data_IF_366893833865
#
_entry.id   IF_366893833865
#
_cell.length_a   1.000
_cell.length_b   1.000
_cell.length_c   1.000
_cell.angle_alpha   90.00
_cell.angle_beta   90.00
_cell.angle_gamma   90.00
#
_symmetry.space_group_name_H-M   'P 1'
#
loop_
_entity.id
_entity.type
_entity.pdbx_description
1 polymer ?
#
# COMPACT_ATOMS: atom_id res chain seq x y z
N UNK A 1 18.37 -7.94 18.30
CA UNK A 1 18.63 -6.45 17.69
C UNK A 1 17.49 -5.44 18.18
N UNK A 2 17.28 -5.10 19.17
CA UNK A 2 15.72 -4.22 19.43
C UNK A 2 15.48 -3.46 18.11
N UNK A 3 16.30 -2.86 17.56
CA UNK A 3 15.97 -2.21 16.17
C UNK A 3 14.92 -3.19 15.17
N UNK A 4 16.00 -4.22 14.90
CA UNK A 4 15.24 -5.61 14.23
C UNK A 4 13.23 -5.61 14.27
N UNK A 5 14.12 -5.53 15.81
CA UNK A 5 12.53 -6.38 16.65
C UNK A 5 11.81 -5.47 16.31
N UNK A 6 11.93 -4.07 16.08
CA UNK A 6 10.63 -2.57 16.10
C UNK A 6 10.14 -3.64 14.72
N UNK A 7 10.88 -2.94 13.86
CA UNK A 7 10.76 -3.59 12.09
C UNK A 7 10.31 -4.75 12.75
N UNK A 8 9.84 -5.81 12.77
CA UNK A 8 9.28 -7.13 12.37
C UNK A 8 8.00 -6.73 13.60
N UNK A 9 7.87 -5.95 14.46
CA UNK A 9 6.68 -5.69 15.07
C UNK A 9 5.87 -5.30 14.19
N UNK A 10 6.27 -4.35 13.34
CA UNK A 10 5.75 -3.31 12.46
C UNK A 10 4.98 -4.30 11.55
N UNK A 11 5.78 -5.02 11.39
CA UNK A 11 5.49 -6.34 9.90
C UNK A 11 3.95 -7.11 10.50
N UNK A 12 4.34 -7.47 12.29
CA UNK A 12 3.25 -8.31 12.94
C UNK A 12 2.24 -7.76 13.62
N UNK A 13 1.66 -6.91 13.04
CA UNK A 13 0.69 -5.93 13.46
C UNK A 13 -0.81 -6.41 12.39
N UNK A 14 -0.38 -6.71 11.23
CA UNK A 14 -1.61 -8.00 10.75
C UNK A 14 -1.94 -8.95 11.53
N UNK A 15 -2.99 -9.68 12.60
CA UNK A 15 -3.67 -11.18 13.07
C UNK A 15 -3.07 -11.99 11.77
N UNK A 16 -3.79 -11.83 10.52
CA UNK A 16 -3.66 -12.50 9.13
C UNK A 16 -2.61 -12.72 8.47
N UNK A 17 -1.50 -11.91 8.57
CA UNK A 17 -0.12 -11.94 8.09
C UNK A 17 0.84 -12.80 8.95
N UNK A 18 0.31 -12.47 10.37
CA UNK A 18 1.11 -13.34 11.71
C UNK A 18 0.80 -15.02 11.27
N UNK A 19 -0.58 -15.10 11.09
CA UNK A 19 -0.49 -16.48 11.13
C UNK A 19 -0.33 -17.07 9.96
N UNK A 20 -0.86 -16.46 8.60
CA UNK A 20 -0.03 -16.49 7.18
C UNK A 20 0.83 -15.94 6.37
N UNK A 21 2.12 -15.58 6.87
CA UNK A 21 2.96 -14.86 6.27
C UNK A 21 2.48 -14.70 4.69
N UNK A 22 2.62 -13.28 3.81
CA UNK A 22 2.25 -13.06 2.45
C UNK A 22 1.13 -12.68 2.06
N UNK A 23 -0.37 -12.93 3.21
CA UNK A 23 -1.39 -13.03 2.60
C UNK A 23 -1.52 -11.46 2.37
N UNK A 24 -1.22 -10.64 2.73
CA UNK A 24 -1.26 -8.69 2.22
C UNK A 24 -0.05 -8.83 1.59
N UNK A 25 0.15 -7.33 0.99
CA UNK A 25 1.43 -6.77 0.51
C UNK A 25 1.20 -5.38 0.77
N UNK A 26 1.51 -4.88 1.85
CA UNK A 26 1.64 -3.62 2.65
C UNK A 26 3.03 -3.52 3.54
N UNK A 27 3.98 -3.14 3.09
CA UNK A 27 5.35 -3.46 4.22
C UNK A 27 6.11 -2.52 3.98
N UNK A 28 6.93 -1.92 5.37
CA UNK A 28 7.82 -1.11 5.60
C UNK A 28 9.07 -1.54 5.03
N UNK A 29 9.65 -0.93 3.90
CA UNK A 29 11.09 -1.59 3.64
C UNK A 29 12.29 -0.59 3.85
N UNK A 30 11.99 0.09 4.46
CA UNK A 30 13.53 0.86 4.92
C UNK A 30 13.20 2.62 4.99
N UNK A 31 14.04 3.00 5.05
CA UNK A 31 13.65 4.41 5.83
C UNK A 31 14.71 5.14 4.80
N UNK A 32 14.54 6.34 3.79
CA UNK A 32 15.36 7.52 2.64
C UNK A 32 16.29 7.94 3.62
N UNK A 33 17.36 8.84 3.02
CA UNK A 33 18.25 9.40 3.95
C UNK A 33 17.40 11.00 4.56
N UNK A 34 16.58 10.93 4.22
CA UNK A 34 15.48 12.27 4.32
C UNK A 34 14.88 11.88 5.17
N UNK A 35 14.95 10.56 5.51
CA UNK A 35 13.67 10.27 7.03
C UNK A 35 12.14 9.96 6.66
N UNK A 36 12.52 9.76 5.19
CA UNK A 36 10.91 9.35 4.87
C UNK A 36 10.90 7.85 4.80
N UNK A 37 9.84 7.04 5.39
CA UNK A 37 9.83 5.91 5.76
C UNK A 37 8.94 5.56 4.79
N UNK A 38 9.42 4.28 3.38
CA UNK A 38 9.03 3.45 2.92
C UNK A 38 8.39 2.02 2.86
N UNK A 39 7.42 2.17 2.37
CA UNK A 39 6.15 1.41 1.93
C UNK A 39 6.19 0.61 0.59
N UNK A 40 5.74 -0.59 0.85
CA UNK A 40 5.97 -1.35 -0.81
C UNK A 40 4.31 -2.36 -0.81
N UNK A 41 4.15 -1.85 -2.03
CA UNK A 41 2.99 -3.01 -2.32
C UNK A 41 2.88 -3.71 -4.15
N UNK A 42 2.82 -5.10 -3.74
CA UNK A 42 2.79 -5.59 -4.91
C UNK A 42 1.44 -6.23 -5.12
N UNK A 43 0.24 -6.49 -5.27
CA UNK A 43 -0.42 -7.17 -5.43
C UNK A 43 -0.56 -8.71 -5.88
N UNK A 44 0.44 -9.08 -6.65
CA UNK A 44 0.30 -10.04 -7.31
C UNK A 44 1.20 -10.86 -5.95
N UNK A 45 1.88 -10.35 -4.99
CA UNK A 45 2.65 -10.96 -4.10
C UNK A 45 1.74 -11.23 -2.79
N UNK A 46 0.47 -10.81 -2.96
CA UNK A 46 -0.57 -10.98 -1.72
C UNK A 46 -1.27 -12.51 -1.82
N UNK A 47 -1.12 -13.17 -0.82
CA UNK A 47 -1.62 -14.65 -1.34
C UNK A 47 -3.24 -14.51 -1.09
N UNK A 48 -3.52 -13.49 -0.38
CA UNK A 48 -5.06 -12.86 0.08
C UNK A 48 -5.38 -11.89 -0.82
N UNK A 49 -5.38 -11.74 -1.93
CA UNK A 49 -5.66 -10.44 -2.50
C UNK A 49 -7.10 -10.06 -2.98
N UNK A 50 -7.75 -10.69 -2.01
CA UNK A 50 -9.20 -10.78 -2.38
C UNK A 50 -9.99 -10.29 -1.10
N UNK A 51 -9.41 -10.58 0.27
CA UNK A 51 -9.64 -10.32 1.40
C UNK A 51 -10.14 -8.54 1.86
N UNK A 52 -10.43 -8.21 1.64
CA UNK A 52 -10.88 -6.65 1.37
C UNK A 52 -10.75 -6.46 3.13
N UNK A 53 -11.40 -7.00 3.86
CA UNK A 53 -11.69 -6.39 5.09
C UNK A 53 -10.18 -6.76 5.85
N UNK A 54 -9.32 -7.87 5.49
CA UNK A 54 -8.37 -7.94 6.10
C UNK A 54 -7.28 -6.82 5.54
N UNK A 55 -7.09 -6.69 4.22
CA UNK A 55 -6.57 -5.74 3.37
C UNK A 55 -6.65 -4.74 4.47
N UNK A 56 -7.58 -3.75 3.90
CA UNK A 56 -7.76 -2.84 5.00
C UNK A 56 -7.35 -2.38 6.47
N UNK A 57 -7.96 -3.65 7.29
CA UNK A 57 -7.19 -3.31 8.46
C UNK A 57 -5.43 -3.32 8.51
N UNK A 58 -4.78 -3.74 7.73
CA UNK A 58 -3.42 -3.90 7.80
C UNK A 58 -2.88 -2.56 7.09
N UNK A 59 -3.95 -2.29 6.48
CA UNK A 59 -3.12 -0.71 6.23
C UNK A 59 -3.14 0.11 6.64
N UNK A 60 -4.25 0.18 7.83
CA UNK A 60 -4.82 1.50 8.94
C UNK A 60 -3.68 0.54 9.97
N UNK A 61 -3.18 -0.51 10.45
CA UNK A 61 -2.49 -0.72 11.37
C UNK A 61 -1.07 -0.04 11.16
N UNK A 62 -0.53 -0.33 9.82
CA UNK A 62 0.51 -0.16 9.88
C UNK A 62 0.43 1.51 9.56
N UNK A 63 -0.11 2.13 8.96
CA UNK A 63 -0.12 3.47 9.08
C UNK A 63 -0.18 4.16 10.20
N UNK A 64 -1.10 3.69 11.29
CA UNK A 64 -1.13 4.10 12.57
C UNK A 64 0.24 4.00 12.89
N UNK A 65 1.14 2.42 13.15
CA UNK A 65 2.28 2.93 13.63
C UNK A 65 3.19 3.66 12.95
N UNK A 66 3.39 4.03 11.94
CA UNK A 66 4.17 5.26 11.44
C UNK A 66 3.79 6.13 12.00
N UNK A 67 2.56 6.47 12.75
CA UNK A 67 2.52 7.70 13.56
C UNK A 67 2.84 9.09 12.89
N UNK A 68 2.46 9.45 11.65
CA UNK A 68 2.76 10.52 11.03
C UNK A 68 3.52 10.97 10.50
N UNK A 69 4.83 9.90 10.52
CA UNK A 69 5.70 10.51 10.09
C UNK A 69 5.86 10.45 8.64
N UNK A 70 6.53 11.24 8.00
CA UNK A 70 6.95 11.18 6.21
C UNK A 70 6.89 9.67 5.66
N UNK A 71 5.99 9.52 4.99
CA UNK A 71 6.61 8.32 4.06
C UNK A 71 6.00 8.61 2.17
N UNK A 72 6.47 7.16 2.09
CA UNK A 72 5.91 7.19 0.43
C UNK A 72 6.11 5.82 -0.21
N UNK A 73 5.06 5.37 -0.89
CA UNK A 73 4.31 4.41 -1.31
C UNK A 73 5.14 3.82 -2.80
N UNK A 74 5.56 2.71 -2.72
CA UNK A 74 5.83 2.32 -4.06
C UNK A 74 5.00 1.21 -4.17
N UNK A 75 3.93 1.58 -5.34
CA UNK A 75 3.35 0.27 -6.02
C UNK A 75 4.20 -0.19 -7.18
N UNK A 76 4.33 -1.64 -6.93
CA UNK A 76 4.52 -2.58 -8.27
C UNK A 76 4.09 -3.03 -8.57
N UNK A 77 3.59 -2.92 -9.92
CA UNK A 77 2.55 -3.76 -10.73
C UNK A 77 3.08 -4.91 -11.20
N UNK A 78 3.77 -5.55 -11.30
CA UNK A 78 4.29 -6.85 -11.22
C UNK A 78 3.55 -8.02 -11.61
N UNK A 79 3.25 -8.46 -12.33
CA UNK A 79 2.34 -9.13 -12.78
C UNK A 79 0.95 -9.42 -12.22
N UNK A 80 0.47 -8.15 -12.16
CA UNK A 80 -1.21 -7.72 -11.88
C UNK A 80 -1.87 -8.11 -13.11
N UNK A 81 -2.82 -9.00 -12.63
CA UNK A 81 -3.48 -9.82 -13.60
C UNK A 81 -5.04 -9.29 -13.92
N UNK A 82 -5.90 -9.89 -14.24
CA UNK A 82 -7.44 -9.89 -14.37
C UNK A 82 -8.02 -9.94 -12.60
N UNK A 83 -7.53 -11.18 -11.97
CA UNK A 83 -8.44 -11.29 -10.88
C UNK A 83 -7.64 -10.08 -10.03
N UNK A 84 -6.72 -9.37 -10.18
CA UNK A 84 -6.50 -8.28 -9.34
C UNK A 84 -7.69 -6.98 -9.44
N UNK A 85 -7.65 -6.81 -10.62
CA UNK A 85 -8.20 -5.87 -11.51
C UNK A 85 -9.69 -5.46 -11.06
N UNK A 86 -10.42 -7.12 -10.16
CA UNK A 86 -11.27 -6.78 -10.21
C UNK A 86 -12.00 -6.63 -8.58
N UNK A 87 -10.92 -6.25 -7.81
CA UNK A 87 -10.63 -5.52 -6.65
C UNK A 87 -11.02 -4.43 -6.36
N UNK A 88 -12.44 -3.33 -6.97
CA UNK A 88 -12.51 -2.51 -7.06
C UNK A 88 -12.92 -1.56 -5.47
N UNK A 89 -13.73 -2.68 -5.18
CA UNK A 89 -13.95 -2.18 -3.82
C UNK A 89 -13.02 -2.06 -2.81
N UNK A 90 -12.33 -2.84 -2.72
CA UNK A 90 -10.35 -2.87 -1.61
C UNK A 90 -9.86 -1.57 -2.03
N UNK A 91 -9.29 -1.34 -3.41
CA UNK A 91 -8.69 0.19 -4.21
C UNK A 91 -9.47 1.37 -3.34
N UNK A 92 -11.16 1.54 -3.87
CA UNK A 92 -11.63 2.06 -3.14
C UNK A 92 -11.72 2.43 -1.15
N UNK A 93 -11.39 1.05 -0.90
CA UNK A 93 -11.37 1.28 0.80
C UNK A 93 -9.70 1.41 0.77
N UNK A 94 -8.84 1.54 0.17
CA UNK A 94 -7.63 1.80 0.53
C UNK A 94 -7.30 3.72 0.36
N UNK A 95 -7.97 3.94 -1.03
CA UNK A 95 -8.03 5.28 -0.80
C UNK A 95 -8.55 6.14 -0.03
N UNK A 96 -9.74 5.58 0.51
CA UNK A 96 -10.10 6.34 1.97
C UNK A 96 -9.17 6.39 2.71
N UNK A 97 -8.36 5.40 3.30
CA UNK A 97 -7.43 4.97 4.77
C UNK A 97 -6.41 5.88 3.74
N UNK A 98 -5.80 6.15 2.60
CA UNK A 98 -4.60 7.34 2.45
C UNK A 98 -5.31 8.07 2.63
N UNK A 99 -6.67 8.67 2.35
CA UNK A 99 -7.04 10.22 2.14
C UNK A 99 -6.82 10.82 3.90
N UNK A 100 -6.59 10.02 4.80
CA UNK A 100 -6.53 10.21 6.00
C UNK A 100 -5.27 10.42 6.67
N UNK A 101 -4.40 10.11 5.72
CA UNK A 101 -2.76 9.72 5.68
C UNK A 101 -2.10 10.96 5.00
N UNK A 102 -2.68 11.79 4.48
CA UNK A 102 -2.25 12.03 2.84
C UNK A 102 -1.48 13.37 3.39
N UNK A 103 -1.54 13.86 4.30
CA UNK A 103 -0.35 15.07 4.80
C UNK A 103 0.64 14.85 4.80
N UNK A 104 0.93 13.24 5.44
CA UNK A 104 1.97 12.59 5.53
C UNK A 104 3.07 11.81 4.75
N UNK A 105 1.97 11.61 3.22
CA UNK A 105 2.34 10.78 2.12
C UNK A 105 3.11 11.88 1.03
N UNK A 106 4.20 11.67 1.28
CA UNK A 106 5.09 12.42 0.07
C UNK A 106 4.73 12.30 -1.40
N UNK A 107 5.04 11.03 -1.54
CA UNK A 107 4.92 10.41 -3.22
C UNK A 107 4.48 9.01 -3.30
N UNK A 108 4.11 8.54 -4.66
CA UNK A 108 2.93 7.46 -4.90
C UNK A 108 3.81 6.89 -5.89
N UNK A 109 4.75 6.00 -5.94
CA UNK A 109 5.43 5.72 -7.27
C UNK A 109 4.75 4.36 -7.96
N UNK A 110 4.63 4.34 -8.92
CA UNK A 110 4.44 3.34 -9.65
C UNK A 110 5.17 2.40 -10.97
N UNK A 111 5.35 1.23 -10.45
CA UNK A 111 6.61 0.66 -11.42
C UNK A 111 5.77 -0.51 -11.84
N UNK A 112 6.19 -0.84 -12.64
CA UNK A 112 5.66 -1.97 -13.81
C UNK A 112 4.42 -2.01 -14.40
N UNK A 113 3.83 -0.81 -14.60
CA UNK A 113 2.30 -0.50 -14.48
C UNK A 113 2.43 -1.27 -16.00
N UNK A 114 0.84 -1.95 -16.09
CA UNK A 114 0.82 -2.63 -17.46
C UNK A 114 -0.59 -2.15 -17.92
N UNK A 115 -1.16 -2.74 -19.13
CA UNK A 115 -2.55 -2.09 -19.95
C UNK A 115 -3.78 -2.52 -18.39
N UNK A 116 -3.75 -3.23 -17.75
CA UNK A 116 -4.43 -3.78 -16.97
C UNK A 116 -4.37 -2.62 -15.55
N UNK A 117 -3.36 -2.58 -15.21
CA UNK A 117 -3.19 -1.24 -14.09
C UNK A 117 -3.75 -0.38 -14.63
N UNK A 118 -3.22 0.53 -16.04
CA UNK A 118 -4.11 1.76 -16.72
C UNK A 118 -5.51 1.77 -16.37
N UNK A 119 -6.13 0.88 -16.86
CA UNK A 119 -7.25 0.77 -16.70
C UNK A 119 -8.26 0.93 -15.80
N UNK A 120 -7.33 -0.15 -14.90
CA UNK A 120 -8.15 -0.16 -13.32
C UNK A 120 -8.07 1.31 -12.80
N UNK A 121 -6.91 2.01 -12.85
CA UNK A 121 -6.38 3.53 -12.26
C UNK A 121 -7.28 4.26 -13.16
N UNK A 122 -7.77 4.09 -14.04
CA UNK A 122 -9.20 5.30 -15.11
C UNK A 122 -10.23 4.59 -14.27
N UNK A 123 -10.31 3.74 -13.59
CA UNK A 123 -12.02 2.80 -12.93
C UNK A 123 -12.29 3.97 -11.36
N UNK A 124 -10.98 3.69 -10.82
CA UNK A 124 -10.54 3.99 -9.67
C UNK A 124 -10.57 6.09 -9.38
N UNK A 125 -9.88 6.62 -10.34
CA UNK A 125 -9.30 7.66 -10.54
C UNK A 125 -11.01 8.61 -9.76
N UNK A 126 -11.89 8.88 -10.49
CA UNK A 126 -13.23 10.08 -9.40
C UNK A 126 -13.30 9.65 -8.35
N UNK A 127 -12.56 8.89 -7.60
CA UNK A 127 -12.31 8.46 -5.89
C UNK A 127 -10.93 9.22 -5.57
N UNK A 128 -10.52 9.78 -6.54
CA UNK A 128 -8.92 10.40 -5.79
C UNK A 128 -8.86 11.47 -5.72
N UNK A 129 -8.36 12.06 -4.88
CA UNK A 129 -8.24 13.87 -4.12
C UNK A 129 -7.41 14.28 -5.24
N UNK A 130 -7.57 15.83 -5.20
CA UNK A 130 -6.16 16.00 -6.68
C UNK A 130 -4.98 16.08 -5.56
N UNK A 131 -4.90 16.30 -4.35
CA UNK A 131 -3.74 15.99 -3.49
C UNK A 131 -3.16 14.61 -3.75
N UNK A 132 -3.61 13.31 -3.75
CA UNK A 132 -3.56 12.38 -4.20
C UNK A 132 -2.55 12.13 -5.34
N UNK A 133 -3.59 12.78 -6.72
CA UNK A 133 -3.34 12.40 -7.90
C UNK A 133 -1.88 13.26 -7.96
N UNK A 134 -1.32 14.40 -7.68
CA UNK A 134 -0.69 14.92 -7.95
C UNK A 134 1.20 14.45 -6.84
N UNK A 135 1.02 13.15 -6.18
CA UNK A 135 1.89 12.95 -5.50
C UNK A 135 2.39 11.56 -6.38
N UNK A 136 0.99 11.01 -7.48
CA UNK A 136 1.51 10.01 -8.05
C UNK A 136 2.99 10.16 -9.45
N UNK A 137 3.48 8.95 -8.99
CA UNK A 137 4.74 9.42 -10.25
C UNK A 137 4.87 8.01 -10.79
N UNK A 138 4.89 8.50 -12.36
CA UNK A 138 4.63 6.57 -13.47
C UNK A 138 5.65 6.65 -13.91
N UNK A 139 6.55 5.53 -13.56
CA UNK A 139 8.04 5.22 -14.11
C UNK A 139 7.58 3.87 -15.26
#
# INVERSE_FOLDING_TARGET
>A
MIYVNNYIMMYQMCRICDEEPGSHSFEFYGKSSNDVYMYYTCPADATKYWDTDGILAHYEEVLEKNNNKKWSWLFDGRDFSVKHSMEISTAIGIIKILSRYDDSLCQIQVVNANALIKGFYSVIYPFLSQEIVDKIIWN
#
